data_IF_699785907103
#
_entry.id   IF_699785907103
#
_cell.length_a   1.000
_cell.length_b   1.000
_cell.length_c   1.000
_cell.angle_alpha   90.00
_cell.angle_beta   90.00
_cell.angle_gamma   90.00
#
_symmetry.space_group_name_H-M   'P 1'
#
loop_
_entity.id
_entity.type
_entity.pdbx_description
1 polymer ?
#
# COMPACT_ATOMS: atom_id res chain seq x y z
N UNK A 1 -12.08 -6.88 -20.70
CA UNK A 1 -11.57 -6.14 -19.58
C UNK A 1 -10.66 -6.28 -19.70
N UNK A 2 -9.80 -5.05 -19.64
CA UNK A 2 -8.19 -4.57 -20.34
C UNK A 2 -7.14 -5.66 -19.82
N UNK A 3 -6.23 -6.41 -20.03
CA UNK A 3 -5.27 -6.70 -19.74
C UNK A 3 -4.20 -5.95 -19.01
N UNK A 4 -3.28 -6.15 -17.91
CA UNK A 4 -2.48 -5.45 -17.76
C UNK A 4 -1.67 -5.89 -16.15
N UNK A 5 -1.17 -5.01 -15.36
CA UNK A 5 -0.66 -5.37 -14.33
C UNK A 5 -1.62 -4.59 -13.36
N UNK A 6 -1.96 -5.75 -12.12
CA UNK A 6 -3.03 -5.64 -11.25
C UNK A 6 -2.28 -4.69 -9.57
N UNK A 7 -1.19 -4.49 -10.02
CA UNK A 7 -0.28 -3.83 -8.90
C UNK A 7 0.39 -2.86 -9.53
N UNK A 8 1.14 -1.69 -8.18
CA UNK A 8 1.73 -0.37 -8.78
C UNK A 8 2.78 -1.09 -8.87
N UNK A 9 3.48 -0.87 -9.57
CA UNK A 9 5.20 -1.11 -9.69
C UNK A 9 6.00 -0.95 -8.85
N UNK A 10 5.88 0.02 -7.92
CA UNK A 10 6.48 0.41 -6.58
C UNK A 10 6.40 -0.43 -5.96
N UNK A 11 7.61 -1.48 -5.29
CA UNK A 11 8.00 -2.21 -4.49
C UNK A 11 7.64 -2.00 -3.06
N UNK A 12 7.72 -0.32 -2.89
CA UNK A 12 8.11 0.02 -1.76
C UNK A 12 6.45 -0.08 -1.02
N UNK A 13 6.10 -0.14 -1.75
CA UNK A 13 3.95 0.28 -1.37
C UNK A 13 3.68 -1.34 -1.28
N UNK A 14 3.85 -2.00 -2.48
CA UNK A 14 2.91 -3.47 -2.98
C UNK A 14 4.32 -4.59 -2.90
N UNK A 15 4.05 -5.38 -1.79
CA UNK A 15 4.62 -6.39 -1.69
C UNK A 15 5.07 -7.24 -3.14
N UNK A 16 6.31 -7.80 -3.24
CA UNK A 16 6.65 -7.83 -4.62
C UNK A 16 6.27 -9.56 -4.91
N UNK A 17 6.25 -9.89 -6.43
CA UNK A 17 5.74 -11.40 -6.76
C UNK A 17 6.63 -11.87 -5.94
N UNK A 18 6.08 -13.68 -5.08
CA UNK A 18 6.96 -14.69 -4.93
C UNK A 18 7.75 -15.38 -5.52
N UNK A 19 7.62 -15.51 -6.86
CA UNK A 19 8.92 -15.56 -7.81
C UNK A 19 9.90 -14.69 -7.40
N UNK A 20 10.00 -13.43 -7.73
CA UNK A 20 10.73 -12.22 -7.86
C UNK A 20 11.38 -12.18 -5.87
N UNK A 21 10.54 -12.63 -5.52
CA UNK A 21 11.31 -12.48 -3.87
C UNK A 21 12.30 -13.94 -3.52
N UNK A 22 12.17 -14.84 -4.17
CA UNK A 22 13.26 -16.37 -3.82
C UNK A 22 14.37 -15.92 -4.69
N UNK A 23 14.46 -14.77 -5.26
CA UNK A 23 15.65 -14.79 -6.99
C UNK A 23 16.16 -13.19 -6.37
N UNK A 24 15.73 -12.37 -6.28
CA UNK A 24 16.41 -10.90 -6.08
C UNK A 24 16.18 -10.59 -4.60
N UNK A 25 17.39 -10.37 -4.31
CA UNK A 25 17.71 -9.83 -2.63
C UNK A 25 17.14 -8.27 -2.42
N UNK A 26 16.95 -7.72 -3.24
CA UNK A 26 15.85 -6.23 -2.99
C UNK A 26 14.60 -6.44 -2.93
N UNK A 27 13.97 -7.71 -3.80
CA UNK A 27 12.83 -8.09 -3.39
C UNK A 27 12.60 -8.76 -2.12
N UNK A 28 13.54 -9.57 -1.29
CA UNK A 28 13.40 -9.77 -0.07
C UNK A 28 13.15 -8.83 0.97
N UNK A 29 14.35 -7.70 0.83
CA UNK A 29 13.99 -6.64 1.74
C UNK A 29 13.10 -6.08 1.49
N UNK A 30 12.47 -5.50 0.36
CA UNK A 30 11.45 -4.89 0.54
C UNK A 30 9.72 -5.41 1.31
N UNK A 31 10.36 -6.59 0.88
CA UNK A 31 8.94 -8.24 1.76
C UNK A 31 9.34 -7.98 3.19
N UNK A 32 10.26 -8.14 3.42
CA UNK A 32 10.86 -7.89 4.95
C UNK A 32 10.58 -6.24 6.08
N UNK A 33 10.91 -5.43 4.83
CA UNK A 33 10.46 -4.08 5.87
C UNK A 33 9.17 -3.95 5.76
N UNK A 34 7.97 -4.15 4.29
CA UNK A 34 6.64 -3.92 4.48
C UNK A 34 6.24 -4.25 5.42
N UNK A 35 6.20 -5.96 5.93
CA UNK A 35 5.79 -6.69 6.79
C UNK A 35 6.14 -6.27 8.35
N UNK A 36 7.52 -5.91 8.56
CA UNK A 36 7.75 -5.85 10.13
C UNK A 36 7.51 -4.61 10.21
N UNK A 37 7.82 -3.45 9.74
CA UNK A 37 7.59 -1.77 9.55
C UNK A 37 6.49 -1.18 8.76
N UNK A 38 5.66 -1.92 7.96
CA UNK A 38 4.99 -1.41 7.27
C UNK A 38 5.45 -0.37 6.46
N UNK A 39 4.84 0.47 5.61
CA UNK A 39 5.50 1.50 4.88
C UNK A 39 5.23 3.23 5.14
N UNK A 40 6.01 4.05 5.40
CA UNK A 40 5.38 5.44 5.94
C UNK A 40 4.34 6.09 5.25
N UNK A 41 3.45 6.30 5.69
CA UNK A 41 2.01 7.59 4.67
C UNK A 41 2.98 8.98 4.50
N UNK A 42 2.91 10.23 4.15
CA UNK A 42 3.31 11.24 3.95
C UNK A 42 2.07 11.99 4.93
N UNK A 43 2.88 12.87 6.22
CA UNK A 43 2.21 13.63 6.95
C UNK A 43 0.90 14.38 6.43
N UNK A 44 -0.43 14.66 6.74
CA UNK A 44 -1.53 15.46 5.96
C UNK A 44 -2.78 14.53 6.51
N UNK A 45 -3.76 15.17 5.91
CA UNK A 45 -5.20 14.66 6.76
C UNK A 45 -5.97 14.57 5.16
N UNK A 46 -7.09 13.56 4.84
CA UNK A 46 -7.59 13.59 4.08
C UNK A 46 -9.04 13.02 4.49
N UNK A 47 -10.32 13.53 3.35
CA UNK A 47 -11.78 13.11 3.52
C UNK A 47 -11.83 11.96 2.24
N UNK A 48 -11.68 10.44 2.30
CA UNK A 48 -12.61 10.02 1.09
C UNK A 48 -13.87 9.75 0.95
N UNK A 49 -14.57 9.86 0.29
CA UNK A 49 -15.93 8.94 0.39
C UNK A 49 -16.15 7.72 -1.42
N UNK A 50 -16.38 6.84 -0.77
CA UNK A 50 -16.84 5.57 -1.17
C UNK A 50 -18.50 5.91 -1.88
N UNK A 51 -18.70 5.31 -2.91
CA UNK A 51 -20.50 4.78 -3.09
C UNK A 51 -20.87 3.39 -2.45
N UNK A 52 -21.22 3.62 -1.10
CA UNK A 52 -21.50 1.95 -0.50
C UNK A 52 -23.36 1.60 -0.72
N UNK A 53 -23.66 0.62 -0.77
CA UNK A 53 -24.87 -0.12 -0.90
C UNK A 53 -25.57 1.27 -0.14
N UNK A 54 -25.14 1.65 1.18
CA UNK A 54 -25.91 2.26 2.03
C UNK A 54 -25.94 3.77 2.13
N UNK A 55 -25.43 4.30 0.79
CA UNK A 55 -24.83 5.39 0.79
C UNK A 55 -23.42 6.10 0.95
N UNK A 56 -23.55 7.16 1.65
CA UNK A 56 -21.75 7.44 1.46
C UNK A 56 -20.88 6.73 2.58
N UNK A 57 -19.90 6.54 2.38
CA UNK A 57 -19.04 5.70 3.13
C UNK A 57 -17.54 6.49 3.07
N UNK A 58 -17.76 7.37 4.20
CA UNK A 58 -16.37 8.43 3.83
C UNK A 58 -15.73 7.93 5.28
N UNK A 59 -13.87 7.72 4.86
CA UNK A 59 -13.28 7.85 6.02
C UNK A 59 -12.81 9.12 6.02
N UNK A 60 -12.24 9.28 7.24
CA UNK A 60 -11.59 10.95 7.27
C UNK A 60 -9.91 10.00 8.05
N UNK A 61 -8.74 10.01 7.61
CA UNK A 61 -7.47 9.58 8.01
C UNK A 61 -6.63 11.11 8.07
N UNK A 62 -6.40 10.76 9.34
CA UNK A 62 -4.96 11.71 9.41
C UNK A 62 -3.79 10.81 9.54
N UNK A 63 -2.51 10.96 9.15
CA UNK A 63 -1.14 11.05 9.53
C UNK A 63 -0.32 12.23 9.49
N UNK A 64 0.47 11.34 10.20
CA UNK A 64 1.73 12.38 11.42
C UNK A 64 2.55 12.17 10.63
N UNK A 65 2.98 11.10 9.64
CA UNK A 65 3.90 11.00 8.77
C UNK A 65 4.84 9.30 8.85
N UNK A 66 4.19 8.58 10.22
CA UNK A 66 4.52 7.80 10.46
C UNK A 66 4.24 6.27 9.91
N UNK A 67 4.66 5.03 10.28
CA UNK A 67 3.77 3.43 9.49
C UNK A 67 2.51 3.16 10.02
N UNK A 68 2.26 4.02 11.00
CA UNK A 68 0.44 4.01 11.57
C UNK A 68 -0.35 5.16 11.70
N UNK A 69 -1.85 4.98 10.85
CA UNK A 69 -2.50 5.91 11.54
C UNK A 69 -2.62 6.64 12.54
#
# INVERSE_FOLDING_TARGET
MPSGQIKVDDHKLVPPPRANMKESMESLIHHFLLFSKGYSVPPGETYSAIEAPKGEMGVYLVSDGSNKP
#
